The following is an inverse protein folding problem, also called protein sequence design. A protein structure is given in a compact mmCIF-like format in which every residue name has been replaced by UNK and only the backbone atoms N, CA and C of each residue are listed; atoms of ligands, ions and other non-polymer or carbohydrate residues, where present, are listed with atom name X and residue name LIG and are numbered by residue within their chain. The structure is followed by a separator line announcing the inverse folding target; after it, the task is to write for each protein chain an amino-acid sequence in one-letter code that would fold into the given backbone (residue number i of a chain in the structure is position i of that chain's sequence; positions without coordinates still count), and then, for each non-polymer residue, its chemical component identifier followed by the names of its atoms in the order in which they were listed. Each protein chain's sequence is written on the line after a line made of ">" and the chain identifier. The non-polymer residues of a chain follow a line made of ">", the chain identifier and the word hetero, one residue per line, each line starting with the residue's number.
data_IF_861020475964
#
_entry.id   IF_861020475964
#
_cell.length_a   1.000
_cell.length_b   1.000
_cell.length_c   1.000
_cell.angle_alpha   90.00
_cell.angle_beta   90.00
_cell.angle_gamma   90.00
#
_symmetry.space_group_name_H-M   'P 1'
#
loop_
_entity.id
_entity.type
_entity.pdbx_description
1 polymer ?
#
# COMPACT_ATOMS: atom_id res chain seq x y z
N UNK A 1 12.69 10.80 11.06
CA UNK A 1 12.84 12.13 11.08
C UNK A 1 11.48 11.86 10.46
N UNK A 2 10.17 12.99 10.58
CA UNK A 2 8.96 12.90 10.26
C UNK A 2 9.03 14.33 9.32
N UNK A 3 8.18 14.57 8.17
CA UNK A 3 7.91 15.52 7.09
C UNK A 3 6.49 15.42 6.78
N UNK A 4 6.01 16.87 7.07
CA UNK A 4 4.60 16.75 6.22
C UNK A 4 4.80 16.84 4.92
N UNK A 5 3.54 16.34 3.99
CA UNK A 5 3.38 16.49 2.26
C UNK A 5 1.77 17.18 2.41
N UNK A 6 1.12 18.17 1.52
CA UNK A 6 0.01 18.88 0.98
C UNK A 6 -0.30 17.91 0.22
N UNK A 7 -1.70 17.23 0.87
CA UNK A 7 -2.40 16.90 -0.49
C UNK A 7 -3.31 18.03 -0.93
N UNK A 8 -3.98 16.96 -2.03
CA UNK A 8 -5.42 17.67 -2.30
C UNK A 8 -6.05 16.74 -1.41
N UNK A 9 -7.68 17.20 -1.05
CA UNK A 9 -8.83 16.56 -0.34
C UNK A 9 -8.89 15.09 -1.27
N UNK A 10 -9.20 15.20 -2.55
CA UNK A 10 -9.74 14.13 -3.67
C UNK A 10 -8.50 12.86 -3.32
N UNK A 11 -6.91 13.48 -3.69
CA UNK A 11 -6.56 12.74 -3.14
C UNK A 11 -5.94 11.64 -1.76
N UNK A 12 -6.32 12.42 -0.75
CA UNK A 12 -6.56 12.09 0.77
C UNK A 12 -7.62 10.83 0.84
N UNK A 13 -8.63 11.34 0.20
CA UNK A 13 -9.73 10.47 -0.35
C UNK A 13 -9.39 8.90 -0.33
N UNK A 14 -8.52 9.24 -1.81
CA UNK A 14 -8.30 8.08 -2.38
C UNK A 14 -7.82 7.12 -1.65
N UNK A 15 -5.96 7.97 -0.79
CA UNK A 15 -4.98 7.36 0.19
C UNK A 15 -6.05 6.42 1.12
N UNK A 16 -7.34 7.13 1.83
CA UNK A 16 -8.43 6.58 2.96
C UNK A 16 -8.69 5.48 2.27
N UNK A 17 -9.00 4.95 0.76
CA UNK A 17 -9.55 3.55 0.38
C UNK A 17 -8.76 2.64 0.56
N UNK A 18 -7.38 3.29 0.26
CA UNK A 18 -6.35 1.99 0.66
C UNK A 18 -5.97 1.36 2.19
N UNK A 19 -6.96 1.54 3.10
CA UNK A 19 -6.55 1.40 4.21
C UNK A 19 -7.17 -0.05 4.66
N UNK A 20 -6.00 -0.79 4.89
CA UNK A 20 -6.81 -2.46 5.13
C UNK A 20 -6.82 -2.46 6.68
N UNK A 21 -6.60 -1.93 7.53
CA UNK A 21 -6.48 -1.63 8.77
C UNK A 21 -7.10 -0.68 9.47
N UNK A 22 -7.95 -0.06 10.74
CA UNK A 22 -8.10 1.22 11.03
C UNK A 22 -6.90 1.98 11.46
N UNK A 23 -5.72 1.52 12.22
CA UNK A 23 -4.85 1.91 12.48
C UNK A 23 -3.77 2.27 11.53
N UNK A 24 -3.99 2.05 9.85
CA UNK A 24 -2.39 2.43 9.24
C UNK A 24 -2.45 3.63 8.90
N UNK A 25 -1.31 4.00 9.00
CA UNK A 25 -0.69 5.07 8.72
C UNK A 25 -0.15 5.46 7.45
N UNK A 26 -0.56 6.97 7.03
CA UNK A 26 -0.54 7.45 5.65
C UNK A 26 0.74 6.62 5.29
N UNK A 27 2.07 6.97 5.55
CA UNK A 27 2.96 6.17 5.22
C UNK A 27 3.60 4.60 4.97
N UNK A 28 2.72 4.31 6.00
CA UNK A 28 2.44 2.68 5.07
C UNK A 28 2.12 2.67 4.13
N UNK A 29 0.66 3.07 4.03
CA UNK A 29 -0.50 3.28 2.50
C UNK A 29 0.61 3.35 1.70
N UNK A 30 1.75 5.04 1.65
CA UNK A 30 2.16 5.64 0.67
C UNK A 30 3.20 4.45 0.51
N UNK A 31 3.96 3.76 0.99
CA UNK A 31 5.09 2.64 1.36
C UNK A 31 4.31 1.56 -0.10
N UNK A 32 2.85 1.07 1.12
CA UNK A 32 2.42 0.08 -0.52
C UNK A 32 2.65 0.68 -1.75
N UNK A 33 1.89 2.08 -2.11
CA UNK A 33 1.46 2.47 -3.32
C UNK A 33 2.94 2.38 -3.64
N UNK A 34 4.09 2.91 -3.34
CA UNK A 34 5.46 3.08 -3.97
C UNK A 34 5.55 1.63 -4.39
N UNK A 35 5.55 0.41 -3.36
CA UNK A 35 5.97 -0.45 -3.82
C UNK A 35 5.58 -1.28 -4.57
N UNK A 36 4.12 -1.17 -5.31
CA UNK A 36 3.36 -1.42 -6.45
C UNK A 36 4.03 -1.04 -7.54
N UNK A 37 3.91 0.49 -7.32
CA UNK A 37 4.61 1.26 -8.69
C UNK A 37 5.64 0.65 -9.24
N UNK A 38 7.18 0.84 -7.72
CA UNK A 38 8.21 0.35 -8.21
C UNK A 38 8.41 -1.08 -8.99
N UNK A 39 7.19 -1.89 -8.44
CA UNK A 39 7.53 -3.24 -8.91
C UNK A 39 6.66 -4.05 -10.28
N UNK A 40 5.83 -2.77 -10.46
CA UNK A 40 4.65 -2.89 -12.00
C UNK A 40 5.80 -3.00 -13.14
N UNK A 41 6.70 -2.19 -13.42
CA UNK A 41 7.58 -2.27 -14.33
C UNK A 41 8.94 -3.09 -14.43
N UNK A 42 8.95 -3.49 -13.16
CA UNK A 42 10.34 -4.66 -13.30
C UNK A 42 10.00 -5.81 -13.34
N UNK A 43 8.47 -6.44 -13.09
CA UNK A 43 7.90 -8.08 -13.21
C UNK A 43 6.27 -7.88 -13.29
N UNK A 44 6.42 -8.14 -14.63
CA UNK A 44 4.89 -8.53 -15.14
C UNK A 44 4.22 -9.49 -14.43
N UNK A 45 5.38 -10.83 -13.86
CA UNK A 45 5.03 -11.35 -12.53
C UNK A 45 5.39 -11.18 -11.63
N UNK A 46 4.40 -10.16 -10.94
CA UNK A 46 3.98 -9.99 -9.28
C UNK A 46 3.93 -11.38 -8.94
N UNK A 47 5.00 -12.05 -8.67
CA UNK A 47 5.34 -14.08 -8.06
C UNK A 47 3.89 -14.00 -7.23
N UNK A 48 3.64 -14.86 -7.72
CA UNK A 48 2.29 -15.72 -6.72
C UNK A 48 2.29 -15.95 -5.13
N UNK A 49 4.06 -16.08 -5.37
CA UNK A 49 4.36 -16.30 -4.17
C UNK A 49 4.03 -14.99 -3.23
N UNK A 50 4.30 -13.60 -3.59
CA UNK A 50 4.21 -12.22 -2.82
C UNK A 50 2.19 -12.20 -2.47
N UNK A 51 1.60 -12.73 -3.27
CA UNK A 51 0.31 -12.57 -3.28
C UNK A 51 -0.34 -13.45 -2.50
N UNK A 52 0.79 -15.21 -2.27
CA UNK A 52 0.44 -15.64 -1.23
C UNK A 52 0.53 -15.62 0.24
N UNK A 53 1.89 -15.03 0.31
CA UNK A 53 1.88 -14.34 1.53
C UNK A 53 0.92 -12.97 2.34
N UNK A 54 0.89 -12.68 1.23
CA UNK A 54 -0.62 -11.17 1.33
C UNK A 54 -1.59 -12.36 1.79
N UNK A 55 -1.96 -12.79 1.01
CA UNK A 55 -3.29 -13.60 1.54
C UNK A 55 -3.56 -14.75 2.85
N UNK A 56 -2.14 -15.58 2.65
CA UNK A 56 -2.11 -15.67 4.26
C UNK A 56 -1.98 -15.19 5.15
N UNK A 57 -1.37 -13.82 5.61
CA UNK A 57 -1.93 -12.56 6.32
C UNK A 57 -2.60 -12.09 6.54
N UNK A 58 -3.77 -12.35 5.70
CA UNK A 58 -5.02 -11.91 5.96
C UNK A 58 -5.90 -12.93 6.49
N UNK A 59 -5.47 -14.25 6.10
CA UNK A 59 -6.43 -15.44 6.83
C UNK A 59 -5.90 -15.31 8.76
N UNK A 60 -5.11 -15.15 8.74
CA UNK A 60 -4.71 -15.04 10.66
C UNK A 60 -5.11 -13.79 11.47
N UNK A 61 -6.22 -13.49 10.46
CA UNK A 61 -6.94 -12.31 12.00
C UNK A 61 -8.54 -13.08 11.35
#
# INVERSE_FOLDING_TARGET
>A
MVTTIKLKEQTKKELDTFREYKNETYDEIIRKVLYIAKNVGKNPQLSEKTIKEIEEARKRI
#
